data_IF_413956148722
#
_entry.id   IF_413956148722
#
_cell.length_a   1.000
_cell.length_b   1.000
_cell.length_c   1.000
_cell.angle_alpha   90.00
_cell.angle_beta   90.00
_cell.angle_gamma   90.00
#
_symmetry.space_group_name_H-M   'P 1'
#
loop_
_entity.id
_entity.type
_entity.pdbx_description
1 polymer ?
#
# COMPACT_ATOMS: atom_id res chain seq x y z
N UNK A 1 13.07 0.04 59.45
CA UNK A 1 13.54 -0.81 58.85
C UNK A 1 12.41 -1.40 58.55
N UNK A 2 11.99 -2.10 57.04
CA UNK A 2 13.01 -2.42 55.96
C UNK A 2 12.36 -1.24 54.76
N UNK A 3 13.16 -0.78 53.66
CA UNK A 3 12.97 -0.79 52.21
C UNK A 3 12.33 -2.00 51.66
N UNK A 4 11.55 -1.41 50.63
CA UNK A 4 10.98 -2.37 49.64
C UNK A 4 11.17 -1.44 48.17
N UNK A 5 12.18 -1.69 47.44
CA UNK A 5 12.51 -2.09 45.93
C UNK A 5 11.44 -2.33 45.44
N UNK A 6 10.78 -2.07 44.16
CA UNK A 6 10.32 -2.99 42.96
C UNK A 6 10.36 -2.22 42.21
N UNK A 7 11.15 -2.02 41.36
CA UNK A 7 11.52 -2.26 39.83
C UNK A 7 10.09 -1.74 39.04
N UNK A 8 10.71 -0.75 38.30
CA UNK A 8 10.12 -0.32 36.88
C UNK A 8 10.13 -1.39 35.84
N UNK A 9 9.24 -1.74 35.48
CA UNK A 9 8.73 -2.27 34.49
C UNK A 9 8.70 -1.52 33.36
N UNK A 10 9.37 -1.47 32.88
CA UNK A 10 9.97 -0.71 31.10
C UNK A 10 9.79 -1.86 30.38
N UNK A 11 8.21 -1.67 29.95
CA UNK A 11 7.55 -2.26 28.96
C UNK A 11 7.80 -2.10 27.95
N UNK A 12 9.74 -2.49 27.24
CA UNK A 12 9.71 -1.87 26.03
C UNK A 12 9.12 -2.91 25.29
N UNK A 13 7.84 -2.67 24.38
CA UNK A 13 6.96 -3.56 23.61
C UNK A 13 7.68 -3.88 22.57
N UNK A 14 7.86 -4.68 22.41
CA UNK A 14 9.10 -5.69 21.34
C UNK A 14 7.91 -5.79 20.02
N UNK A 15 7.38 -4.49 19.11
CA UNK A 15 7.41 -4.18 18.01
C UNK A 15 7.91 -4.79 16.69
N UNK A 16 9.36 -5.53 16.92
CA UNK A 16 9.91 -5.88 15.74
C UNK A 16 9.71 -7.11 14.94
N UNK A 17 8.88 -7.59 15.46
CA UNK A 17 8.19 -9.35 14.95
C UNK A 17 7.09 -9.54 13.62
N UNK A 18 6.36 -8.21 13.97
CA UNK A 18 4.97 -8.55 12.63
C UNK A 18 5.10 -8.23 11.20
N UNK A 19 6.39 -7.23 11.23
CA UNK A 19 6.47 -7.24 10.13
C UNK A 19 6.85 -8.18 8.35
N UNK A 20 7.22 -9.43 9.32
CA UNK A 20 8.19 -10.01 8.30
C UNK A 20 7.19 -11.01 7.44
N UNK A 21 6.15 -11.29 7.92
CA UNK A 21 5.24 -12.09 7.72
C UNK A 21 4.38 -11.79 6.44
N UNK A 22 4.33 -10.52 6.20
CA UNK A 22 3.08 -9.89 5.12
C UNK A 22 3.62 -10.46 3.51
N UNK A 23 2.96 -11.22 2.69
CA UNK A 23 3.15 -12.06 1.38
C UNK A 23 3.57 -10.71 0.10
N UNK A 24 3.06 -9.81 0.04
CA UNK A 24 3.32 -8.62 -0.90
C UNK A 24 3.76 -7.32 -0.22
N UNK A 25 4.13 -6.80 0.74
CA UNK A 25 4.67 -5.58 1.59
C UNK A 25 5.92 -6.21 2.15
N UNK A 26 7.29 -5.44 1.23
CA UNK A 26 8.56 -5.47 1.79
C UNK A 26 8.85 -3.92 2.60
N UNK A 27 9.60 -3.99 3.51
CA UNK A 27 10.16 -2.75 4.27
C UNK A 27 11.57 -2.16 3.53
N UNK A 28 11.95 -0.99 3.45
CA UNK A 28 12.80 -0.87 2.89
C UNK A 28 13.23 0.46 3.50
N UNK A 29 14.81 0.96 3.70
CA UNK A 29 15.76 2.07 4.09
C UNK A 29 16.18 1.64 5.29
N UNK A 30 17.09 2.36 5.50
CA UNK A 30 17.97 2.48 7.09
C UNK A 30 16.95 1.50 8.61
N UNK A 31 15.75 2.25 8.48
CA UNK A 31 14.99 1.90 9.52
C UNK A 31 13.48 1.09 9.12
N UNK A 32 13.94 0.31 8.05
CA UNK A 32 13.11 -0.21 7.19
C UNK A 32 11.78 0.06 7.55
N UNK A 33 11.33 1.69 7.43
CA UNK A 33 10.28 2.35 7.45
C UNK A 33 9.71 2.56 6.11
N UNK A 34 10.10 2.34 5.01
CA UNK A 34 9.68 2.41 3.69
C UNK A 34 8.45 1.58 3.22
N UNK A 35 7.61 1.58 2.95
CA UNK A 35 6.93 0.29 2.98
C UNK A 35 7.05 -0.37 1.14
N UNK A 36 7.05 -1.32 0.28
CA UNK A 36 7.20 -1.57 -1.23
C UNK A 36 6.53 -2.19 -0.88
N UNK A 37 5.09 -1.98 -1.81
CA UNK A 37 4.23 -2.82 -2.06
C UNK A 37 4.29 -3.94 -3.56
N UNK A 38 4.35 -5.15 -3.57
CA UNK A 38 5.06 -6.04 -4.70
C UNK A 38 3.44 -6.41 -5.22
N UNK A 39 3.53 -6.65 -6.67
CA UNK A 39 2.90 -7.08 -6.93
C UNK A 39 2.66 -8.34 -7.79
N UNK A 40 2.23 -9.41 -7.36
CA UNK A 40 2.93 -10.99 -7.76
C UNK A 40 1.66 -11.52 -8.39
N UNK A 41 1.87 -12.13 -9.24
CA UNK A 41 0.35 -13.26 -10.30
C UNK A 41 -0.15 -13.71 -9.39
N UNK A 42 0.76 -14.64 -8.63
CA UNK A 42 -0.48 -15.47 -7.64
C UNK A 42 -1.59 -14.74 -7.20
N UNK A 43 -1.62 -13.74 -6.42
CA UNK A 43 -2.90 -13.07 -6.79
C UNK A 43 -4.05 -13.33 -7.22
N UNK A 44 -3.73 -12.82 -8.55
CA UNK A 44 -4.75 -13.08 -9.73
C UNK A 44 -5.06 -15.62 -9.44
N UNK A 45 -3.55 -16.41 -9.62
CA UNK A 45 -3.71 -17.17 -10.09
C UNK A 45 -4.43 -18.45 -8.83
N UNK A 46 -3.98 -17.84 -7.45
CA UNK A 46 -4.08 -19.13 -6.21
C UNK A 46 -5.18 -17.92 -5.33
N UNK A 47 -5.10 -16.56 -5.96
CA UNK A 47 -6.13 -15.97 -5.13
C UNK A 47 -6.10 -15.70 -3.72
N UNK A 48 -4.98 -16.19 -3.09
CA UNK A 48 -4.38 -16.31 -1.27
C UNK A 48 -4.74 -15.53 -0.48
N UNK A 49 -5.60 -16.17 0.08
CA UNK A 49 -6.25 -15.07 1.29
C UNK A 49 -5.40 -13.54 1.73
N UNK A 50 -4.36 -14.34 2.17
CA UNK A 50 -2.81 -13.85 2.69
C UNK A 50 -2.75 -12.52 1.55
N UNK A 51 -2.76 -12.58 0.68
CA UNK A 51 -2.09 -11.24 -0.38
C UNK A 51 -3.83 -10.59 -0.24
N UNK A 52 -4.76 -10.74 -0.23
CA UNK A 52 -5.97 -10.01 -0.73
C UNK A 52 -6.11 -9.52 -0.01
N UNK A 53 -5.93 -9.73 1.51
CA UNK A 53 -6.85 -8.75 2.58
C UNK A 53 -5.30 -7.64 2.91
N UNK A 54 -4.16 -7.58 2.32
CA UNK A 54 -3.35 -6.36 2.46
C UNK A 54 -3.94 -5.21 1.90
N UNK A 55 -4.68 -4.84 0.91
CA UNK A 55 -5.01 -3.94 0.20
C UNK A 55 -6.68 -3.17 1.29
N UNK A 56 -6.84 -4.38 1.85
CA UNK A 56 -8.14 -4.22 2.74
C UNK A 56 -7.81 -3.52 4.19
N UNK A 57 -6.80 -4.47 4.56
CA UNK A 57 -5.80 -3.52 5.88
C UNK A 57 -5.63 -2.34 6.01
N UNK A 58 -5.23 -2.00 5.21
CA UNK A 58 -4.52 -0.48 4.65
C UNK A 58 -5.59 0.41 4.01
N UNK A 59 -6.78 -0.58 3.57
CA UNK A 59 -7.51 0.83 3.03
C UNK A 59 -6.83 1.39 1.72
N UNK A 60 -6.66 0.44 1.07
CA UNK A 60 -5.41 0.77 -0.20
C UNK A 60 -6.88 0.85 -1.34
N UNK A 61 -6.79 2.35 -1.83
CA UNK A 61 -7.41 2.76 -3.03
C UNK A 61 -6.91 2.68 -4.99
N UNK A 62 -7.54 2.48 -5.68
CA UNK A 62 -6.99 3.09 -7.27
C UNK A 62 -7.86 3.36 -7.84
N UNK A 63 -7.56 4.03 -8.81
CA UNK A 63 -8.44 4.26 -10.05
C UNK A 63 -7.97 4.37 -11.42
N UNK A 64 -8.56 4.00 -12.13
CA UNK A 64 -8.62 3.34 -13.58
C UNK A 64 -8.78 4.78 -14.61
N UNK A 65 -8.03 5.46 -15.22
CA UNK A 65 -8.70 6.70 -16.04
C UNK A 65 -8.08 6.38 -18.05
N UNK A 66 -9.04 6.82 -18.45
CA UNK A 66 -8.67 6.44 -19.90
C UNK A 66 -8.37 5.17 -20.26
N UNK A 67 -8.41 4.29 -19.79
CA UNK A 67 -8.00 2.95 -20.20
C UNK A 67 -8.82 1.82 -19.43
N UNK A 68 -8.81 0.82 -20.19
CA UNK A 68 -9.70 -0.50 -19.36
C UNK A 68 -8.69 -1.20 -18.47
N UNK A 69 -7.24 -1.28 -19.06
CA UNK A 69 -6.51 -2.67 -18.21
C UNK A 69 -6.76 -3.27 -17.91
N UNK A 70 -7.53 -4.06 -18.34
CA UNK A 70 -7.90 -5.15 -17.53
C UNK A 70 -7.08 -6.05 -16.09
N UNK A 71 -5.64 -6.27 -16.85
CA UNK A 71 -4.80 -7.30 -16.01
C UNK A 71 -4.27 -6.30 -14.90
N UNK A 72 -4.16 -4.82 -15.09
CA UNK A 72 -3.88 -4.14 -13.93
C UNK A 72 -5.04 -3.86 -12.73
N UNK A 73 -6.13 -3.47 -13.58
CA UNK A 73 -7.46 -3.86 -12.67
C UNK A 73 -7.60 -5.11 -11.63
N UNK A 74 -7.41 -6.52 -12.46
CA UNK A 74 -7.57 -7.81 -11.76
C UNK A 74 -6.85 -8.35 -10.88
N UNK A 75 -5.09 -7.15 -11.28
CA UNK A 75 -4.59 -7.51 -10.16
C UNK A 75 -4.02 -6.28 -8.93
N UNK A 76 -4.54 -5.27 -9.09
CA UNK A 76 -4.57 -4.35 -8.03
C UNK A 76 -6.08 -5.25 -7.12
N UNK A 77 -7.02 -5.30 -7.95
CA UNK A 77 -8.57 -5.92 -6.73
C UNK A 77 -8.13 -7.14 -6.25
N UNK A 78 -7.06 -8.34 -6.95
CA UNK A 78 -6.75 -8.99 -5.88
C UNK A 78 -5.87 -9.44 -5.17
N UNK A 79 -5.36 -7.92 -4.75
CA UNK A 79 -4.45 -7.28 -4.02
C UNK A 79 -5.76 -6.88 -2.73
N UNK A 80 -6.41 -6.60 -2.95
CA UNK A 80 -7.23 -5.77 -1.96
C UNK A 80 -7.26 -4.84 -2.09
N UNK A 81 -7.15 -4.13 -3.18
CA UNK A 81 -6.98 -2.71 -3.79
C UNK A 81 -8.99 -1.90 -3.60
N UNK A 82 -9.33 -1.36 -3.14
CA UNK A 82 -10.75 -0.83 -3.52
C UNK A 82 -10.72 0.07 -4.87
N UNK A 83 -11.50 0.31 -5.71
CA UNK A 83 -11.50 0.79 -7.35
C UNK A 83 -12.84 2.05 -6.85
N UNK A 84 -11.75 3.33 -7.23
CA UNK A 84 -12.95 4.36 -6.14
C UNK A 84 -13.41 5.02 -8.01
N UNK A 85 -14.09 5.83 -7.43
CA UNK A 85 -14.89 6.49 -9.38
C UNK A 85 -13.57 7.71 -9.62
N UNK A 86 -13.25 7.55 -11.16
CA UNK A 86 -12.20 8.28 -11.42
C UNK A 86 -12.19 9.45 -11.48
N UNK A 87 -13.33 10.41 -10.42
CA UNK A 87 -12.97 11.63 -9.74
C UNK A 87 -12.73 11.68 -8.41
N UNK A 88 -12.38 10.61 -8.21
CA UNK A 88 -12.33 10.55 -6.44
C UNK A 88 -11.14 10.98 -6.28
N UNK A 89 -10.21 12.26 -5.26
CA UNK A 89 -9.04 12.20 -4.70
C UNK A 89 -8.68 11.73 -3.82
N UNK A 90 -9.40 9.99 -3.03
CA UNK A 90 -8.96 9.32 -2.46
C UNK A 90 -8.56 8.16 -2.72
N UNK A 91 -7.15 8.16 -3.24
CA UNK A 91 -6.70 7.01 -4.03
C UNK A 91 -5.28 6.49 -3.75
N UNK A 92 -4.70 5.84 -3.42
CA UNK A 92 -3.32 5.95 -3.47
C UNK A 92 -2.81 5.40 -4.85
N UNK A 93 -3.25 5.01 -5.86
CA UNK A 93 -2.56 4.50 -6.94
C UNK A 93 -3.07 5.01 -8.32
N UNK A 94 -3.23 5.57 -9.08
CA UNK A 94 -3.88 6.19 -10.41
C UNK A 94 -2.96 5.70 -11.64
N UNK A 95 -3.84 4.92 -12.30
CA UNK A 95 -3.58 4.08 -13.32
C UNK A 95 -3.67 4.70 -14.88
N UNK A 96 -3.58 5.33 -15.94
CA UNK A 96 -3.97 6.10 -16.60
C UNK A 96 -3.55 5.43 -18.42
N UNK A 97 -4.40 5.58 -19.01
CA UNK A 97 -3.74 5.58 -20.64
C UNK A 97 -3.35 6.59 -21.43
N UNK A 98 -2.78 7.77 -20.23
CA UNK A 98 -2.19 8.38 -21.54
C UNK A 98 -1.42 9.33 -20.71
N UNK A 99 -0.88 10.27 -20.70
CA UNK A 99 0.33 11.41 -19.92
C UNK A 99 -1.11 12.46 -19.50
N UNK A 100 -0.51 12.88 -18.06
CA UNK A 100 -1.37 13.27 -17.48
C UNK A 100 -0.78 15.05 -17.97
N UNK A 101 -1.62 16.07 -17.76
CA UNK A 101 -1.55 17.57 -17.73
C UNK A 101 -0.63 18.01 -16.40
N UNK A 102 0.16 18.46 -16.66
CA UNK A 102 1.14 19.15 -15.60
C UNK A 102 0.34 19.47 -13.82
N UNK A 103 -0.34 20.39 -14.60
CA UNK A 103 -1.49 20.74 -13.07
C UNK A 103 -1.94 19.64 -12.57
N UNK A 104 -2.31 18.51 -13.13
CA UNK A 104 -2.50 17.62 -12.31
C UNK A 104 -1.67 16.64 -11.68
N UNK A 105 -0.64 16.56 -12.05
CA UNK A 105 0.60 16.02 -11.32
C UNK A 105 1.09 16.88 -10.21
N UNK A 106 1.10 18.06 -10.08
CA UNK A 106 1.18 18.84 -8.72
C UNK A 106 0.12 19.03 -8.00
N UNK A 107 -1.02 18.54 -8.04
CA UNK A 107 -2.65 18.66 -7.26
C UNK A 107 -1.97 16.91 -6.29
N UNK A 108 -1.21 16.20 -6.85
CA UNK A 108 -1.16 14.90 -5.90
C UNK A 108 -0.78 15.18 -4.78
N UNK A 109 -1.12 14.47 -3.86
CA UNK A 109 -0.23 13.90 -2.62
C UNK A 109 0.54 13.37 -2.62
N UNK A 110 1.54 12.92 -1.61
CA UNK A 110 2.97 12.30 -1.78
C UNK A 110 2.62 11.39 -1.37
N UNK A 111 1.52 10.57 -0.93
CA UNK A 111 1.12 8.93 -0.82
C UNK A 111 0.76 8.61 -2.27
N UNK A 112 0.09 9.52 -3.19
CA UNK A 112 -0.60 9.38 -4.32
C UNK A 112 0.59 8.62 -5.52
N UNK A 113 0.24 7.86 -6.13
CA UNK A 113 1.67 7.39 -7.26
C UNK A 113 0.43 7.39 -8.74
N UNK A 114 1.04 7.79 -9.59
CA UNK A 114 0.96 7.46 -10.76
C UNK A 114 1.28 6.83 -12.21
N UNK A 115 1.45 5.87 -13.05
CA UNK A 115 2.03 5.49 -13.92
C UNK A 115 3.03 6.00 -15.18
N UNK A 116 2.34 7.06 -14.95
CA UNK A 116 3.25 8.48 -16.08
C UNK A 116 4.38 9.32 -15.42
N UNK A 117 5.52 9.61 -15.59
CA UNK A 117 5.90 10.61 -15.84
C UNK A 117 5.67 11.95 -16.66
N UNK A 118 6.10 13.48 -15.70
CA UNK A 118 5.52 14.43 -16.49
C UNK A 118 6.32 14.47 -18.01
N UNK A 119 5.85 15.10 -18.94
CA UNK A 119 5.99 15.61 -20.36
C UNK A 119 6.31 16.72 -20.38
#
# INVERSE_FOLDING_TARGET
MPAITRDQEDSESSSEDEHDDLPCIAWSGASKTIPILLFIPEAIVSKDDRICSIGDRYKMAFKIVRTESRLVRGLLTNHGFHEVHPNSNDFNLMWTGSHLKPYILRGLQDFQKVNHFPR
#
